data_IF_175888077100
#
_entry.id   IF_175888077100
#
_cell.length_a   1.000
_cell.length_b   1.000
_cell.length_c   1.000
_cell.angle_alpha   90.00
_cell.angle_beta   90.00
_cell.angle_gamma   90.00
#
_symmetry.space_group_name_H-M   'P 1'
#
loop_
_entity.id
_entity.type
_entity.pdbx_description
1 polymer ?
#
# COMPACT_ATOMS: atom_id res chain seq x y z
N UNK A 1 -27.99 -3.70 -11.08
CA UNK A 1 -26.62 -3.97 -12.47
C UNK A 1 -25.38 -3.37 -11.49
N UNK A 2 -24.29 -4.33 -11.46
CA UNK A 2 -23.05 -4.11 -10.40
C UNK A 2 -22.21 -3.43 -11.32
N UNK A 3 -22.38 -2.91 -12.66
CA UNK A 3 -21.76 -2.79 -14.02
C UNK A 3 -21.80 -0.67 -14.27
N UNK A 4 -23.10 -0.67 -13.85
CA UNK A 4 -23.90 0.37 -13.98
C UNK A 4 -23.61 1.70 -12.61
N UNK A 5 -23.62 0.38 -11.51
CA UNK A 5 -23.15 1.11 -10.64
C UNK A 5 -21.70 1.79 -10.33
N UNK A 6 -21.57 1.01 -10.62
CA UNK A 6 -19.44 1.02 -10.62
C UNK A 6 -18.80 2.46 -11.91
N UNK A 7 -19.74 2.38 -12.64
CA UNK A 7 -19.37 3.57 -13.69
C UNK A 7 -20.07 5.05 -13.02
N UNK A 8 -21.09 5.32 -12.34
CA UNK A 8 -21.63 6.52 -11.64
C UNK A 8 -20.45 6.30 -10.51
N UNK A 9 -19.88 5.48 -9.49
CA UNK A 9 -19.06 5.97 -8.53
C UNK A 9 -17.94 6.33 -9.48
N UNK A 10 -17.01 5.61 -10.33
CA UNK A 10 -16.28 6.25 -10.93
C UNK A 10 -16.00 7.53 -11.33
N UNK A 11 -17.03 8.24 -11.91
CA UNK A 11 -17.41 9.24 -12.49
C UNK A 11 -17.91 10.58 -11.49
N UNK A 12 -18.27 9.83 -10.09
CA UNK A 12 -18.76 10.82 -8.83
C UNK A 12 -20.55 11.39 -8.95
N UNK A 13 -21.15 10.82 -9.99
CA UNK A 13 -22.08 11.30 -10.55
C UNK A 13 -23.04 11.45 -9.20
N UNK A 14 -23.45 12.28 -8.56
CA UNK A 14 -25.07 11.99 -7.77
C UNK A 14 -25.92 11.77 -8.34
N UNK A 15 -26.41 12.87 -9.23
CA UNK A 15 -27.89 13.02 -10.07
C UNK A 15 -27.77 11.49 -10.75
N UNK A 16 -26.79 10.51 -11.22
CA UNK A 16 -27.23 9.28 -11.62
C UNK A 16 -26.93 8.37 -10.83
N UNK A 17 -26.34 8.65 -9.38
CA UNK A 17 -26.57 7.32 -8.61
C UNK A 17 -27.93 7.68 -7.91
N UNK A 18 -28.82 8.97 -7.98
CA UNK A 18 -30.05 9.59 -7.12
C UNK A 18 -30.97 8.38 -8.50
N UNK A 19 -30.91 8.50 -9.76
CA UNK A 19 -31.60 7.91 -10.09
C UNK A 19 -31.68 6.39 -10.59
N UNK A 20 -30.32 6.10 -10.33
CA UNK A 20 -30.27 4.52 -10.19
C UNK A 20 -30.68 3.97 -8.76
N UNK A 21 -30.46 4.27 -7.76
CA UNK A 21 -30.98 4.00 -6.63
C UNK A 21 -32.34 4.04 -6.28
N UNK A 22 -32.91 5.42 -6.93
CA UNK A 22 -34.61 5.18 -6.85
C UNK A 22 -35.22 4.26 -7.95
N UNK A 23 -34.71 4.15 -8.94
CA UNK A 23 -35.61 2.86 -10.26
C UNK A 23 -35.11 1.80 -9.43
N UNK A 24 -34.11 1.29 -8.78
CA UNK A 24 -33.77 -0.03 -8.11
C UNK A 24 -34.56 -0.21 -6.54
N UNK A 25 -35.15 0.82 -5.76
CA UNK A 25 -35.82 0.99 -4.89
C UNK A 25 -35.15 0.38 -3.82
N UNK A 26 -33.68 1.01 -4.18
CA UNK A 26 -32.69 0.89 -2.60
C UNK A 26 -33.06 1.83 -1.52
N UNK A 27 -32.92 1.46 -0.54
CA UNK A 27 -33.71 2.21 0.72
C UNK A 27 -32.46 2.67 1.66
N UNK A 28 -30.93 2.18 1.37
CA UNK A 28 -30.15 2.84 2.15
C UNK A 28 -29.21 4.15 1.04
N UNK A 29 -30.31 4.75 0.34
CA UNK A 29 -29.46 5.66 -0.64
C UNK A 29 -28.68 6.97 -0.04
N UNK A 30 -29.01 7.51 1.38
CA UNK A 30 -28.02 8.30 1.88
C UNK A 30 -26.42 7.85 2.13
N UNK A 31 -26.38 6.58 2.27
CA UNK A 31 -25.25 6.22 2.91
C UNK A 31 -24.31 5.72 1.27
N UNK A 32 -25.18 5.23 0.36
CA UNK A 32 -24.18 5.50 -1.17
C UNK A 32 -23.82 6.80 -1.38
N UNK A 33 -24.43 7.82 -1.11
CA UNK A 33 -24.36 9.30 -1.49
C UNK A 33 -22.62 9.66 -0.68
N UNK A 34 -23.14 9.12 0.52
CA UNK A 34 -22.08 9.43 1.78
C UNK A 34 -20.36 8.97 1.06
N UNK A 35 -20.72 7.52 0.53
CA UNK A 35 -19.93 6.77 0.13
C UNK A 35 -18.76 7.86 -0.70
N UNK A 36 -19.61 8.66 -1.85
CA UNK A 36 -18.90 9.25 -3.15
C UNK A 36 -18.77 10.28 -2.70
N UNK A 37 -18.71 11.33 -1.68
CA UNK A 37 -18.21 12.43 -0.54
C UNK A 37 -17.47 12.01 0.16
N UNK A 38 -17.24 10.60 0.74
CA UNK A 38 -16.14 11.06 2.15
C UNK A 38 -15.05 10.57 0.54
N UNK A 39 -14.13 11.65 0.58
CA UNK A 39 -12.97 11.95 0.26
C UNK A 39 -12.43 13.16 0.79
N UNK A 40 -10.85 12.64 1.24
CA UNK A 40 -10.03 13.57 2.00
C UNK A 40 -9.19 13.26 2.57
N UNK A 41 -8.60 14.42 3.76
CA UNK A 41 -7.50 13.45 4.96
C UNK A 41 -7.99 12.59 5.91
N UNK A 42 -7.24 12.17 7.12
CA UNK A 42 -7.90 10.97 8.03
C UNK A 42 -9.00 11.44 8.51
N UNK A 43 -9.64 12.14 8.55
CA UNK A 43 -11.04 12.90 9.51
C UNK A 43 -11.81 12.33 8.88
N UNK A 44 -12.19 12.09 8.00
CA UNK A 44 -13.11 11.25 6.60
C UNK A 44 -13.27 10.05 7.37
N UNK A 45 -12.21 9.34 8.18
CA UNK A 45 -12.32 8.05 8.30
C UNK A 45 -13.02 7.96 9.89
N UNK A 46 -13.29 9.01 10.59
CA UNK A 46 -14.19 9.49 11.22
C UNK A 46 -15.40 9.39 11.08
N UNK A 47 -15.94 10.34 10.16
CA UNK A 47 -17.08 10.68 9.28
C UNK A 47 -17.80 9.07 9.08
N UNK A 48 -16.86 8.67 8.46
CA UNK A 48 -17.21 6.99 7.63
C UNK A 48 -18.05 6.28 8.65
N UNK A 49 -17.03 6.08 10.07
CA UNK A 49 -17.75 5.29 11.30
C UNK A 49 -18.99 5.71 11.43
N UNK A 50 -19.44 7.20 11.40
CA UNK A 50 -20.13 7.41 11.98
C UNK A 50 -21.65 6.92 10.36
N UNK A 51 -21.38 7.21 9.78
CA UNK A 51 -22.24 6.94 8.67
C UNK A 51 -22.36 5.54 8.56
N UNK A 52 -21.49 4.49 8.85
CA UNK A 52 -21.72 3.10 8.48
C UNK A 52 -21.50 2.39 9.69
N UNK A 53 -21.95 3.27 11.14
CA UNK A 53 -21.99 2.51 12.23
C UNK A 53 -22.67 1.01 12.34
N UNK A 54 -23.62 0.77 11.49
CA UNK A 54 -24.28 -0.53 11.77
C UNK A 54 -24.08 -1.70 10.31
N UNK A 55 -22.73 -1.06 9.98
CA UNK A 55 -22.29 -2.53 9.09
C UNK A 55 -20.63 -2.52 9.00
N UNK A 56 -21.09 -3.89 9.69
CA UNK A 56 -19.31 -4.08 10.54
C UNK A 56 -18.34 -4.60 9.29
N UNK A 57 -18.74 -5.10 8.27
CA UNK A 57 -17.65 -5.44 7.31
C UNK A 57 -17.49 -3.71 6.33
N UNK A 58 -17.66 -2.45 6.96
CA UNK A 58 -17.15 -1.30 6.00
C UNK A 58 -16.40 -0.79 7.56
N UNK A 59 -16.91 -1.22 8.85
CA UNK A 59 -16.14 -0.42 9.95
C UNK A 59 -14.72 -1.07 9.77
N UNK A 60 -14.53 -2.76 9.52
CA UNK A 60 -13.63 -3.67 9.32
C UNK A 60 -12.54 -2.58 8.62
N UNK A 61 -13.16 -2.40 7.02
CA UNK A 61 -12.42 -1.76 6.04
C UNK A 61 -12.17 -0.62 6.49
N UNK A 62 -12.51 0.66 7.23
CA UNK A 62 -11.91 1.71 8.17
C UNK A 62 -10.79 1.89 8.93
N UNK A 63 -11.05 0.29 9.94
CA UNK A 63 -9.93 -0.40 10.78
C UNK A 63 -8.84 -0.42 10.19
N UNK A 64 -8.89 -1.18 9.15
CA UNK A 64 -7.83 -1.17 7.85
C UNK A 64 -6.76 -0.20 7.18
N UNK A 65 -7.95 0.97 6.71
CA UNK A 65 -6.99 2.28 6.33
C UNK A 65 -7.05 3.25 7.87
N UNK A 66 -6.73 2.74 8.51
CA UNK A 66 -6.34 3.65 9.64
C UNK A 66 -4.99 3.04 10.18
N UNK A 67 -5.08 1.56 10.47
CA UNK A 67 -4.08 0.82 10.47
C UNK A 67 -2.66 1.42 9.65
N UNK A 68 -3.22 1.31 8.20
CA UNK A 68 -2.35 2.26 7.48
C UNK A 68 -1.96 3.65 7.87
N UNK A 69 -2.65 4.12 8.14
CA UNK A 69 -2.61 5.60 8.29
C UNK A 69 -1.74 5.71 9.26
N UNK A 70 -2.17 5.40 10.38
CA UNK A 70 -0.66 4.91 12.23
C UNK A 70 0.14 4.63 10.93
N UNK A 71 0.69 4.06 10.69
CA UNK A 71 1.98 2.90 10.21
C UNK A 71 2.66 4.54 9.44
N UNK A 72 2.05 5.03 8.36
CA UNK A 72 2.66 5.97 7.72
C UNK A 72 2.77 7.54 8.56
N UNK A 73 2.59 7.59 9.37
CA UNK A 73 2.43 8.71 10.62
C UNK A 73 4.03 9.61 10.44
N UNK A 74 5.22 8.50 10.49
CA UNK A 74 6.20 8.27 10.39
C UNK A 74 7.09 9.36 9.12
N UNK A 75 6.30 9.25 8.06
CA UNK A 75 6.89 8.98 6.67
C UNK A 75 6.63 10.69 6.37
N UNK A 76 7.42 11.22 5.60
CA UNK A 76 7.24 12.13 4.66
C UNK A 76 5.85 12.23 3.75
N UNK A 77 5.30 11.56 3.68
CA UNK A 77 3.61 11.05 2.93
C UNK A 77 2.61 11.61 3.41
N UNK A 78 1.90 12.46 2.69
CA UNK A 78 1.06 12.68 2.57
C UNK A 78 -0.33 11.95 1.85
N UNK A 79 -1.31 11.30 3.37
CA UNK A 79 -2.35 10.53 2.94
C UNK A 79 -3.64 10.73 2.58
N UNK A 80 -4.47 10.83 1.39
CA UNK A 80 -5.43 10.85 1.01
C UNK A 80 -6.46 9.81 0.75
N UNK A 81 -7.95 9.72 1.71
CA UNK A 81 -8.61 8.90 1.53
C UNK A 81 -9.56 8.97 0.42
N UNK A 82 -10.23 8.07 -0.40
CA UNK A 82 -11.66 7.76 -1.20
C UNK A 82 -11.93 6.99 -0.94
N UNK A 83 -13.20 6.97 -0.04
CA UNK A 83 -14.13 5.37 0.23
C UNK A 83 -14.89 5.39 -0.92
N UNK A 84 -14.70 5.97 -2.10
CA UNK A 84 -15.80 6.03 -2.99
C UNK A 84 -15.20 5.49 -4.44
N UNK A 85 -13.51 5.41 -4.45
CA UNK A 85 -12.68 4.81 -5.49
C UNK A 85 -13.32 3.43 -5.86
N UNK A 86 -13.43 3.71 -7.22
CA UNK A 86 -13.56 2.00 -7.62
C UNK A 86 -12.94 2.08 -8.72
N UNK A 87 -11.86 1.11 -8.85
CA UNK A 87 -10.88 0.81 -9.62
C UNK A 87 -11.14 0.29 -11.41
N UNK A 88 -10.96 0.54 -12.24
CA UNK A 88 -11.31 -0.29 -13.88
C UNK A 88 -11.11 -1.66 -13.37
N UNK A 89 -10.31 -2.44 -12.61
CA UNK A 89 -9.66 -3.83 -13.06
C UNK A 89 -10.59 -4.33 -11.53
N UNK A 90 -11.32 -5.44 -12.07
CA UNK A 90 -12.30 -6.09 -11.32
C UNK A 90 -11.81 -7.08 -9.98
N UNK A 91 -10.75 -7.37 -10.30
CA UNK A 91 -9.42 -8.50 -9.77
C UNK A 91 -9.44 -7.63 -8.23
N UNK A 92 -9.43 -6.49 -8.17
CA UNK A 92 -9.41 -5.84 -6.24
C UNK A 92 -10.01 -5.74 -5.36
N UNK A 93 -10.07 -6.83 -4.62
CA UNK A 93 -10.76 -7.43 -3.45
C UNK A 93 -10.44 -6.66 -2.21
N UNK A 94 -9.93 -5.76 -1.59
CA UNK A 94 -9.51 -5.25 -1.13
C UNK A 94 -8.74 -3.84 -1.23
N UNK A 95 -7.94 -3.42 -0.15
CA UNK A 95 -7.70 -1.85 -0.54
C UNK A 95 -6.87 -2.07 -1.48
N UNK A 96 -6.94 -0.39 -2.56
CA UNK A 96 -6.34 -0.12 -4.02
C UNK A 96 -5.62 1.11 -3.26
N UNK A 97 -4.40 1.81 -3.93
CA UNK A 97 -3.69 2.91 -3.69
C UNK A 97 -3.29 3.24 -4.80
N UNK A 98 -3.05 4.55 -5.31
CA UNK A 98 -2.28 5.28 -6.09
C UNK A 98 -1.32 6.39 -5.66
N UNK A 99 -0.09 6.81 -5.86
CA UNK A 99 1.00 7.10 -5.36
C UNK A 99 1.09 8.46 -6.25
N UNK A 100 0.74 9.91 -6.09
CA UNK A 100 1.34 10.99 -6.78
C UNK A 100 2.47 11.92 -6.54
N UNK A 101 3.36 12.42 -7.52
CA UNK A 101 4.32 13.31 -7.24
C UNK A 101 4.04 14.75 -7.14
N UNK A 102 4.42 15.91 -6.47
CA UNK A 102 3.88 17.27 -6.65
C UNK A 102 4.67 17.60 -8.24
N UNK A 103 5.52 16.77 -8.79
CA UNK A 103 5.77 16.90 -9.89
C UNK A 103 5.65 16.56 -11.36
N UNK A 104 4.39 15.45 -11.26
CA UNK A 104 3.74 15.01 -12.01
C UNK A 104 2.51 14.81 -12.03
N UNK A 105 1.33 15.18 -12.88
CA UNK A 105 0.21 15.01 -13.12
C UNK A 105 -0.49 13.82 -12.95
N UNK A 106 0.13 12.58 -12.84
CA UNK A 106 -0.49 11.31 -12.93
C UNK A 106 0.18 10.73 -12.16
N UNK A 107 -0.87 9.13 -11.77
CA UNK A 107 -0.45 8.46 -10.82
C UNK A 107 1.46 7.85 -11.08
N UNK A 108 1.96 7.99 -9.94
CA UNK A 108 3.60 7.02 -10.61
C UNK A 108 3.33 5.95 -10.13
N UNK A 109 3.05 5.10 -8.90
CA UNK A 109 2.63 3.84 -8.94
C UNK A 109 1.36 3.84 -8.47
N UNK A 110 0.43 2.63 -8.97
CA UNK A 110 -0.69 2.41 -8.70
C UNK A 110 -0.95 0.55 -8.12
N UNK A 111 -1.52 -0.20 -7.44
CA UNK A 111 -1.57 -1.31 -6.86
C UNK A 111 -2.94 -1.74 -5.82
N UNK A 112 -2.93 -2.58 -5.13
CA UNK A 112 -3.76 -2.77 -4.30
C UNK A 112 -3.65 -4.23 -3.77
N UNK A 113 -4.70 -5.04 -3.35
CA UNK A 113 -4.75 -6.36 -2.50
C UNK A 113 -5.67 -7.00 -3.83
N UNK A 114 -5.66 -8.10 -3.84
CA UNK A 114 -6.27 -8.70 -4.83
C UNK A 114 -6.29 -10.56 -4.54
N UNK A 115 -6.93 -11.31 -3.32
CA UNK A 115 -6.41 -12.87 -3.10
C UNK A 115 -7.33 -13.42 -3.84
N UNK A 116 -8.72 -12.88 -4.25
CA UNK A 116 -9.60 -13.79 -5.23
C UNK A 116 -9.07 -14.34 -6.14
N UNK A 117 -7.64 -13.09 -6.84
CA UNK A 117 -7.41 -14.08 -7.93
C UNK A 117 -6.77 -15.12 -8.05
N UNK A 118 -5.86 -15.63 -6.74
CA UNK A 118 -5.66 -16.55 -6.41
C UNK A 118 -6.55 -17.86 -6.21
N UNK A 119 -7.74 -17.92 -5.95
CA UNK A 119 -8.72 -18.42 -5.68
C UNK A 119 -8.78 -19.44 -6.67
N UNK A 120 -8.29 -19.27 -7.86
CA UNK A 120 -7.89 -19.99 -8.97
C UNK A 120 -7.37 -20.73 -9.70
N UNK A 121 -6.54 -20.93 -8.55
CA UNK A 121 -5.33 -21.66 -8.26
C UNK A 121 -5.26 -22.68 -7.07
N UNK A 122 -4.45 -23.86 -7.27
CA UNK A 122 -4.33 -25.09 -6.17
C UNK A 122 -4.30 -24.40 -5.10
N UNK A 123 -3.46 -23.24 -4.62
CA UNK A 123 -3.36 -22.71 -3.17
C UNK A 123 -3.35 -21.84 -3.60
N UNK A 124 -4.96 -21.20 -2.88
CA UNK A 124 -5.62 -19.67 -2.37
C UNK A 124 -3.98 -18.84 -1.07
N UNK A 125 -3.81 -17.55 -2.00
CA UNK A 125 -2.70 -16.69 -1.18
C UNK A 125 -2.96 -15.30 -1.23
N UNK A 126 -2.85 -14.98 0.27
CA UNK A 126 -3.56 -13.42 -0.02
C UNK A 126 -1.84 -12.93 -1.10
N UNK A 127 -2.64 -11.70 -1.65
CA UNK A 127 -1.38 -11.03 -3.04
C UNK A 127 -1.87 -9.72 -2.83
N UNK A 128 -0.69 -9.12 -2.71
CA UNK A 128 -1.00 -7.54 -3.06
C UNK A 128 0.26 -7.08 -3.93
N UNK A 129 -0.14 -6.32 -4.99
CA UNK A 129 0.62 -6.13 -5.92
C UNK A 129 0.87 -4.79 -6.76
N UNK A 130 1.65 -4.21 -7.48
CA UNK A 130 1.61 -2.66 -7.55
C UNK A 130 2.18 -2.63 -9.08
N UNK A 131 1.99 -1.84 -10.05
CA UNK A 131 2.84 -1.22 -11.21
C UNK A 131 3.15 1.00 -10.77
N UNK A 132 4.34 0.69 -11.32
CA UNK A 132 4.41 1.85 -11.64
C UNK A 132 5.43 2.63 -12.53
N UNK A 133 5.78 4.07 -12.92
CA UNK A 133 5.95 4.64 -14.10
C UNK A 133 7.78 4.61 -13.93
N UNK A 134 8.18 3.83 -14.73
CA UNK A 134 9.66 3.27 -14.77
C UNK A 134 10.27 4.86 -15.20
N UNK A 135 9.92 4.52 -16.35
CA UNK A 135 10.24 6.53 -17.38
C UNK A 135 10.55 7.62 -16.73
N UNK A 136 9.60 7.86 -15.55
CA UNK A 136 9.06 8.67 -14.35
C UNK A 136 10.14 8.55 -13.42
N UNK A 137 10.55 7.18 -12.92
CA UNK A 137 11.58 7.13 -11.70
C UNK A 137 12.77 7.27 -12.01
N UNK A 138 13.62 7.16 -13.65
CA UNK A 138 14.38 6.92 -14.24
C UNK A 138 15.01 8.94 -14.21
N UNK A 139 13.99 9.16 -15.14
CA UNK A 139 14.11 10.92 -15.56
C UNK A 139 14.55 11.06 -14.04
N UNK A 140 13.96 11.18 -12.93
CA UNK A 140 13.80 11.80 -11.46
C UNK A 140 15.10 11.60 -10.64
N UNK A 141 15.52 10.55 -10.68
CA UNK A 141 17.13 10.07 -10.45
C UNK A 141 17.86 9.51 -10.81
N UNK A 142 19.12 9.80 -11.62
CA UNK A 142 20.21 9.53 -12.04
C UNK A 142 20.45 7.71 -10.98
N UNK A 143 19.55 6.69 -11.11
CA UNK A 143 19.83 5.03 -10.36
C UNK A 143 20.96 4.41 -11.41
N UNK A 144 22.06 4.82 -10.17
CA UNK A 144 23.15 4.35 -10.45
C UNK A 144 23.13 3.12 -10.33
N UNK A 145 23.14 2.05 -11.62
CA UNK A 145 22.89 0.58 -11.45
C UNK A 145 24.18 -0.39 -10.42
N UNK A 146 24.32 -0.14 -8.94
CA UNK A 146 25.05 -0.51 -8.25
C UNK A 146 24.50 -2.33 -8.50
N UNK A 147 25.81 -3.37 -8.65
CA UNK A 147 25.24 -4.56 -8.58
C UNK A 147 25.62 -4.79 -7.25
N UNK A 148 24.28 -4.84 -6.08
CA UNK A 148 24.70 -4.51 -4.79
C UNK A 148 23.79 -6.04 -4.65
N UNK A 149 24.19 -6.76 -3.43
CA UNK A 149 23.50 -7.81 -3.08
C UNK A 149 22.70 -8.07 -2.97
N UNK A 150 21.36 -9.21 -3.33
CA UNK A 150 20.14 -9.46 -2.54
C UNK A 150 20.36 -9.89 -1.47
N UNK A 151 19.98 -9.33 -0.22
CA UNK A 151 19.90 -9.86 1.24
C UNK A 151 18.58 -10.04 1.61
N UNK A 152 18.62 -11.28 2.34
CA UNK A 152 17.18 -12.19 2.87
C UNK A 152 17.15 -11.57 4.16
N UNK A 153 15.54 -11.03 4.63
CA UNK A 153 15.45 -10.07 5.61
C UNK A 153 14.83 -11.09 6.41
N UNK A 154 14.34 -11.75 7.85
CA UNK A 154 13.12 -11.66 8.59
C UNK A 154 11.70 -10.99 8.54
N UNK A 155 10.38 -11.51 8.21
CA UNK A 155 9.69 -10.93 8.28
C UNK A 155 8.80 -10.72 9.86
N UNK A 156 9.33 -9.95 11.02
CA UNK A 156 9.36 -9.39 11.57
C UNK A 156 8.82 -8.13 12.00
N UNK A 157 7.24 -7.71 12.76
CA UNK A 157 7.19 -5.94 12.92
C UNK A 157 8.18 -6.14 14.14
N UNK A 158 9.06 -4.54 14.02
CA UNK A 158 9.89 -4.09 14.83
C UNK A 158 10.36 -2.89 14.40
N UNK A 159 10.14 -1.80 14.80
CA UNK A 159 10.50 -0.60 14.37
C UNK A 159 12.09 -0.52 14.42
N UNK A 160 13.32 -0.58 15.20
CA UNK A 160 14.47 -0.64 14.99
C UNK A 160 15.13 -1.39 13.78
N UNK A 161 14.12 -2.68 13.42
CA UNK A 161 14.49 -3.23 12.58
C UNK A 161 14.15 -3.11 10.99
N UNK A 162 13.43 -2.35 10.89
CA UNK A 162 12.12 -1.89 9.87
C UNK A 162 13.13 -0.19 9.82
N UNK A 163 13.93 0.46 10.07
CA UNK A 163 14.90 1.69 10.58
C UNK A 163 15.90 0.84 10.38
N UNK A 164 16.65 0.19 10.16
CA UNK A 164 17.90 -0.52 9.50
C UNK A 164 17.74 -0.70 8.50
N UNK A 165 16.65 -1.52 7.70
CA UNK A 165 16.23 -1.89 6.77
C UNK A 165 16.60 -0.75 5.87
N UNK A 166 15.73 0.57 6.25
CA UNK A 166 15.28 1.82 5.91
C UNK A 166 16.91 2.06 5.12
N UNK A 167 17.82 2.07 6.18
CA UNK A 167 19.26 2.30 6.29
C UNK A 167 19.99 2.06 4.69
N UNK A 168 19.84 0.32 4.58
CA UNK A 168 20.50 -0.66 3.91
C UNK A 168 19.86 -0.13 2.56
N UNK A 169 18.17 0.07 2.58
CA UNK A 169 17.59 0.44 1.14
C UNK A 169 18.17 1.75 0.60
N UNK A 170 18.27 2.63 1.57
CA UNK A 170 18.94 3.80 1.01
C UNK A 170 20.54 4.41 0.44
N UNK A 171 21.27 2.72 1.28
CA UNK A 171 22.50 2.54 0.43
C UNK A 171 21.98 1.81 -0.69
N UNK A 172 21.54 1.55 -1.20
CA UNK A 172 21.14 0.64 -2.56
C UNK A 172 20.94 -0.50 -2.19
N UNK A 173 20.99 -1.24 -1.01
CA UNK A 173 21.06 -2.98 -0.78
C UNK A 173 19.31 -3.05 -1.44
N UNK A 174 19.19 -4.48 -2.00
CA UNK A 174 18.92 -4.81 -2.44
C UNK A 174 17.64 -5.70 -1.24
N UNK A 175 16.84 -5.61 -1.07
CA UNK A 175 16.27 -6.32 0.42
C UNK A 175 14.94 -7.40 0.47
N UNK A 176 14.99 -8.60 0.26
CA UNK A 176 13.64 -9.42 0.08
C UNK A 176 13.12 -9.58 1.42
N UNK A 177 11.93 -9.82 1.89
CA UNK A 177 11.82 -10.42 2.61
C UNK A 177 10.96 -11.54 2.62
N UNK A 178 11.27 -12.55 3.60
CA UNK A 178 10.93 -14.09 3.53
C UNK A 178 9.47 -14.14 4.21
N UNK A 179 8.83 -14.10 3.50
CA UNK A 179 7.01 -14.24 4.60
C UNK A 179 7.18 -15.76 4.89
N UNK A 180 7.92 -16.95 4.55
CA UNK A 180 7.24 -18.06 4.75
C UNK A 180 8.62 -18.91 5.74
N UNK A 181 9.42 -17.67 6.08
CA UNK A 181 10.57 -18.32 7.00
C UNK A 181 11.21 -19.55 6.12
N UNK A 182 11.55 -19.52 5.00
CA UNK A 182 11.72 -21.19 4.28
C UNK A 182 13.32 -20.13 3.92
N UNK A 183 13.97 -18.87 3.66
CA UNK A 183 15.03 -19.12 3.55
C UNK A 183 15.83 -18.74 4.44
N UNK A 184 17.55 -18.74 4.36
CA UNK A 184 18.41 -18.12 5.37
C UNK A 184 18.61 -16.50 5.07
N UNK A 185 18.36 -16.30 6.37
CA UNK A 185 18.42 -14.61 6.83
C UNK A 185 19.52 -14.31 6.36
N UNK A 186 20.04 -12.78 6.05
CA UNK A 186 21.04 -12.20 6.44
C UNK A 186 21.75 -11.46 7.85
N UNK A 187 20.31 -11.51 8.15
CA UNK A 187 20.42 -10.69 9.51
C UNK A 187 20.63 -11.30 10.89
N UNK A 188 21.19 -10.54 11.98
CA UNK A 188 21.19 -11.47 13.34
C UNK A 188 21.10 -9.96 14.24
N UNK A 189 20.30 -10.25 15.19
CA UNK A 189 19.86 -9.19 16.27
C UNK A 189 21.21 -9.67 17.53
N UNK A 190 21.96 -8.94 17.72
CA UNK A 190 23.24 -8.72 18.98
C UNK A 190 22.83 -7.60 19.62
N UNK A 191 22.91 -7.97 21.46
CA UNK A 191 22.17 -6.96 22.26
C UNK A 191 21.69 -5.92 22.10
N UNK A 192 20.68 -6.12 21.61
CA UNK A 192 19.53 -5.42 20.79
C UNK A 192 19.81 -4.25 19.86
N UNK A 193 20.95 -4.83 18.51
CA UNK A 193 21.66 -3.91 17.50
C UNK A 193 21.29 -5.16 16.65
N UNK A 194 20.44 -4.57 15.41
CA UNK A 194 20.88 -5.24 14.00
C UNK A 194 21.92 -5.05 13.52
N UNK A 195 22.34 -6.43 12.55
CA UNK A 195 23.60 -6.40 11.89
C UNK A 195 23.39 -7.60 10.74
N UNK A 196 24.17 -7.26 9.55
CA UNK A 196 24.30 -8.50 8.84
C UNK A 196 25.22 -9.44 9.68
N UNK A 197 24.85 -10.86 9.00
CA UNK A 197 25.64 -11.87 9.04
C UNK A 197 27.11 -11.78 8.63
N UNK A 198 27.95 -11.94 9.09
CA UNK A 198 28.86 -12.50 8.38
C UNK A 198 29.28 -13.62 7.76
N UNK A 199 29.18 -13.98 5.89
CA UNK A 199 29.42 -15.28 5.61
C UNK A 199 31.47 -15.53 5.60
N UNK A 200 31.06 -16.69 5.86
CA UNK A 200 32.52 -17.48 6.06
C UNK A 200 33.62 -16.84 5.01
N UNK A 201 34.37 -15.89 5.41
CA UNK A 201 36.09 -15.66 4.35
C UNK A 201 35.89 -14.46 3.73
N UNK A 202 34.71 -13.48 3.67
CA UNK A 202 35.35 -12.56 3.18
C UNK A 202 34.83 -11.36 3.99
N UNK A 203 35.79 -10.72 4.90
CA UNK A 203 35.84 -9.17 5.33
C UNK A 203 35.02 -7.81 4.22
N UNK A 204 33.55 -7.43 4.64
CA UNK A 204 33.25 -6.64 4.12
C UNK A 204 34.00 -5.38 4.58
N UNK A 205 35.02 -4.63 3.86
CA UNK A 205 35.90 -3.38 4.58
C UNK A 205 35.00 -2.27 4.69
N UNK A 206 34.72 -1.48 5.39
CA UNK A 206 34.03 -0.83 6.06
C UNK A 206 34.74 0.23 5.45
N UNK A 207 34.02 0.80 4.82
CA UNK A 207 34.70 2.33 3.49
C UNK A 207 33.70 3.21 4.93
N UNK A 208 34.91 3.64 5.65
CA UNK A 208 34.45 5.12 6.17
C UNK A 208 34.92 5.81 5.27
N UNK A 209 33.31 6.99 4.44
CA UNK A 209 33.53 8.02 3.39
C UNK A 209 33.51 9.03 4.56
N UNK A 210 34.80 10.37 4.68
CA UNK A 210 34.54 11.62 5.10
C UNK A 210 33.37 12.16 4.72
N UNK A 211 32.60 12.55 5.76
CA UNK A 211 32.28 14.13 6.43
C UNK A 211 32.97 15.52 5.39
N UNK A 212 31.89 15.44 4.07
CA UNK A 212 32.48 17.24 2.98
C UNK A 212 30.62 17.52 3.36
#
# INVERSE_FOLDING_TARGET
DKAVLRDIFRRKSIPDLDNFLSQNQIKESSKFKSLISLDGDEKILDDALEVFKDMPSIIDAIDDLRKLNDFFKDYDTELMFDLGEVKAYEYHDGIVFAAYSKKYSKAIAQGGRYDGLSQSFDSPREATGFSFDLKFLIHQQAIGLNNKRVLNAPNIDNSDFIEFINQLRAQGHIIRTDLKGSNEVDFVNENGKWKLKEKNGKKCSNHRYPMG
#
